data_IF_230791212799
#
_entry.id   IF_230791212799
#
_cell.length_a   1.000
_cell.length_b   1.000
_cell.length_c   1.000
_cell.angle_alpha   90.00
_cell.angle_beta   90.00
_cell.angle_gamma   90.00
#
_symmetry.space_group_name_H-M   'P 1'
#
loop_
_entity.id
_entity.type
_entity.pdbx_description
1 polymer ?
#
# COMPACT_ATOMS: atom_id res chain seq x y z
N UNK A 1 -79.53 -90.22 7.71
CA UNK A 1 -79.15 -91.17 6.48
C UNK A 1 -78.20 -90.46 5.37
N UNK A 2 -76.65 -90.42 5.63
CA UNK A 2 -76.00 -91.61 5.64
C UNK A 2 -74.36 -91.30 5.51
N UNK A 3 -73.55 -91.93 6.79
CA UNK A 3 -72.34 -92.01 6.89
C UNK A 3 -71.89 -90.98 6.11
N UNK A 4 -70.57 -90.45 7.26
CA UNK A 4 -69.28 -90.84 8.26
C UNK A 4 -68.27 -91.44 7.22
N UNK A 5 -67.30 -91.16 7.23
CA UNK A 5 -65.72 -92.04 7.65
C UNK A 5 -64.85 -90.74 7.41
N UNK A 6 -63.97 -90.56 8.93
CA UNK A 6 -62.98 -90.88 9.18
C UNK A 6 -61.79 -91.14 8.42
N UNK A 7 -60.46 -90.22 8.89
CA UNK A 7 -59.39 -90.36 8.93
C UNK A 7 -58.72 -91.34 8.94
N UNK A 8 -57.53 -91.03 8.56
CA UNK A 8 -55.71 -91.97 8.70
C UNK A 8 -54.66 -90.92 8.44
N UNK A 9 -54.44 -90.94 9.50
CA UNK A 9 -52.72 -90.33 9.87
C UNK A 9 -51.93 -91.49 9.60
N UNK A 10 -50.75 -91.03 8.55
CA UNK A 10 -49.47 -91.72 9.17
C UNK A 10 -48.48 -90.75 8.86
N UNK A 11 -47.25 -90.82 9.54
CA UNK A 11 -46.11 -90.20 9.53
C UNK A 11 -44.91 -91.42 8.97
N UNK A 12 -43.97 -90.80 9.13
CA UNK A 12 -42.76 -89.70 8.38
C UNK A 12 -41.49 -90.94 7.88
N UNK A 13 -41.32 -90.65 6.81
CA UNK A 13 -40.17 -91.11 6.38
C UNK A 13 -39.21 -90.22 5.96
N UNK A 14 -38.22 -90.12 6.60
CA UNK A 14 -36.46 -89.77 6.90
C UNK A 14 -35.85 -90.53 5.56
N UNK A 15 -35.70 -89.71 4.76
CA UNK A 15 -34.05 -90.53 3.96
C UNK A 15 -33.10 -88.91 3.39
N UNK A 16 -31.79 -89.27 4.01
CA UNK A 16 -31.05 -88.86 3.31
C UNK A 16 -30.78 -87.38 3.12
N UNK A 17 -29.78 -86.84 3.78
CA UNK A 17 -29.21 -85.47 3.21
C UNK A 17 -28.45 -85.21 1.60
N UNK A 18 -29.26 -83.90 1.40
CA UNK A 18 -28.48 -83.70 0.28
C UNK A 18 -27.58 -82.21 0.81
N UNK A 19 -26.32 -81.75 0.64
CA UNK A 19 -26.07 -80.55 1.43
C UNK A 19 -25.95 -79.32 0.75
N UNK A 20 -26.83 -79.16 2.03
CA UNK A 20 -27.14 -77.49 1.84
C UNK A 20 -26.17 -76.58 1.88
N UNK A 21 -26.24 -76.38 0.63
CA UNK A 21 -24.94 -75.45 -0.13
C UNK A 21 -25.17 -74.03 0.64
N UNK A 22 -24.50 -73.65 1.48
CA UNK A 22 -24.85 -72.46 2.59
C UNK A 22 -24.12 -71.28 1.59
N UNK A 23 -25.60 -70.42 1.00
CA UNK A 23 -25.45 -69.21 0.78
C UNK A 23 -24.96 -68.33 1.59
N UNK A 24 -23.21 -67.88 1.56
CA UNK A 24 -23.17 -67.17 2.56
C UNK A 24 -23.57 -65.55 2.39
N UNK A 25 -23.31 -64.98 3.84
CA UNK A 25 -24.47 -63.98 3.60
C UNK A 25 -23.59 -63.36 2.71
N UNK A 26 -24.85 -62.93 2.13
CA UNK A 26 -24.88 -61.81 1.05
C UNK A 26 -24.35 -60.23 1.62
N UNK A 27 -24.52 -60.28 3.24
CA UNK A 27 -24.18 -58.70 3.77
C UNK A 27 -22.38 -58.60 3.61
N UNK A 28 -21.79 -59.01 3.12
CA UNK A 28 -20.36 -58.84 3.00
C UNK A 28 -20.47 -57.99 2.08
N UNK A 29 -20.92 -58.28 0.43
CA UNK A 29 -20.50 -58.21 -0.85
C UNK A 29 -21.90 -56.83 -0.70
N UNK A 30 -22.95 -57.20 -0.30
CA UNK A 30 -24.13 -56.22 0.25
C UNK A 30 -23.57 -54.54 0.30
N UNK A 31 -22.85 -54.86 1.72
CA UNK A 31 -22.18 -53.42 2.60
C UNK A 31 -20.69 -52.99 1.51
N UNK A 32 -20.20 -54.42 0.96
CA UNK A 32 -19.18 -53.62 0.09
C UNK A 32 -19.38 -52.90 -1.20
N UNK A 33 -20.96 -53.25 -1.80
CA UNK A 33 -21.34 -52.58 -2.67
C UNK A 33 -22.20 -51.27 -2.48
N UNK A 34 -22.35 -51.22 -0.95
CA UNK A 34 -22.98 -50.06 -0.85
C UNK A 34 -21.85 -48.96 -0.29
N UNK A 35 -20.44 -49.39 0.90
CA UNK A 35 -19.55 -48.99 0.43
C UNK A 35 -19.08 -48.32 -0.45
N UNK A 36 -18.43 -48.98 -1.59
CA UNK A 36 -17.97 -49.02 -2.82
C UNK A 36 -18.97 -47.61 -3.66
N UNK A 37 -20.10 -47.17 -3.37
CA UNK A 37 -21.37 -46.39 -4.41
C UNK A 37 -21.19 -45.25 -3.12
N UNK A 38 -20.72 -44.75 -1.80
CA UNK A 38 -21.04 -43.97 -1.32
C UNK A 38 -19.63 -43.30 -0.48
N UNK A 39 -18.17 -44.13 -1.54
CA UNK A 39 -17.34 -43.00 -1.92
C UNK A 39 -16.78 -41.85 -2.52
N UNK A 40 -17.57 -42.08 -3.76
CA UNK A 40 -17.73 -40.92 -4.78
C UNK A 40 -18.60 -39.66 -3.75
N UNK A 41 -19.42 -39.99 -3.80
CA UNK A 41 -20.37 -39.08 -2.86
C UNK A 41 -19.68 -38.09 -1.43
N UNK A 42 -19.24 -39.03 -0.90
CA UNK A 42 -18.07 -39.16 0.46
C UNK A 42 -17.28 -38.13 0.26
N UNK A 43 -15.97 -38.16 -1.23
CA UNK A 43 -15.23 -37.55 -1.53
C UNK A 43 -15.89 -35.90 -2.17
N UNK A 44 -16.87 -36.17 -3.40
CA UNK A 44 -17.51 -35.04 -3.89
C UNK A 44 -17.75 -33.86 -2.62
N UNK A 45 -18.51 -34.59 -1.56
CA UNK A 45 -19.19 -33.73 -0.19
C UNK A 45 -18.22 -32.84 0.58
N UNK A 46 -16.66 -33.95 1.04
CA UNK A 46 -15.33 -33.64 1.38
C UNK A 46 -14.73 -32.63 0.71
N UNK A 47 -14.75 -32.33 -0.67
CA UNK A 47 -14.16 -31.63 -1.88
C UNK A 47 -15.09 -30.47 -1.71
N UNK A 48 -16.58 -30.25 -1.50
CA UNK A 48 -17.48 -29.27 -1.27
C UNK A 48 -17.05 -29.14 0.29
N UNK A 49 -17.23 -29.16 1.20
CA UNK A 49 -16.69 -28.88 2.64
C UNK A 49 -15.69 -28.18 2.45
N UNK A 50 -14.28 -28.43 1.68
CA UNK A 50 -12.79 -28.12 1.51
C UNK A 50 -12.67 -26.80 0.87
N UNK A 51 -13.80 -26.58 -0.14
CA UNK A 51 -13.88 -25.26 -1.09
C UNK A 51 -14.79 -24.62 -0.48
N UNK A 52 -15.69 -24.72 0.30
CA UNK A 52 -16.31 -23.91 1.12
C UNK A 52 -15.72 -23.46 2.46
N UNK A 53 -14.89 -24.19 3.12
CA UNK A 53 -13.91 -23.66 3.94
C UNK A 53 -12.73 -22.95 3.65
N UNK A 54 -12.30 -23.28 2.39
CA UNK A 54 -11.35 -22.53 1.36
C UNK A 54 -12.05 -21.01 1.11
N UNK A 55 -13.26 -20.78 0.63
CA UNK A 55 -14.40 -19.83 0.35
C UNK A 55 -14.04 -18.70 1.62
N UNK A 56 -14.77 -19.57 2.90
CA UNK A 56 -14.65 -19.03 4.23
C UNK A 56 -13.60 -18.53 4.95
N UNK A 57 -12.21 -18.96 4.33
CA UNK A 57 -10.93 -18.37 4.67
C UNK A 57 -10.69 -17.75 4.05
N UNK A 58 -10.79 -17.20 3.38
CA UNK A 58 -10.93 -16.04 2.47
C UNK A 58 -12.16 -14.51 2.84
N UNK A 59 -12.58 -15.05 3.18
CA UNK A 59 -14.18 -14.43 3.92
C UNK A 59 -13.86 -14.48 5.43
N UNK A 60 -12.39 -14.76 6.32
CA UNK A 60 -11.81 -14.18 7.29
C UNK A 60 -11.77 -13.22 6.90
N UNK A 61 -12.75 -12.22 8.13
CA UNK A 61 -13.01 -11.10 8.15
C UNK A 61 -11.59 -10.88 8.88
N UNK A 62 -10.58 -10.27 8.18
CA UNK A 62 -9.25 -9.33 8.91
C UNK A 62 -10.05 -8.69 9.78
N UNK A 63 -9.98 -8.24 11.35
CA UNK A 63 -10.38 -7.53 11.84
C UNK A 63 -8.95 -6.05 11.72
N UNK A 64 -8.66 -5.75 10.30
CA UNK A 64 -8.33 -4.47 9.18
C UNK A 64 -8.66 -3.35 9.09
N UNK A 65 -9.79 -2.71 10.27
CA UNK A 65 -9.91 -1.67 9.86
C UNK A 65 -9.40 -0.61 10.02
N UNK A 66 -9.19 0.52 9.03
CA UNK A 66 -9.72 0.34 7.76
C UNK A 66 -9.07 0.48 6.34
N UNK A 67 -9.81 0.10 4.84
CA UNK A 67 -8.80 0.51 3.97
C UNK A 67 -8.08 1.08 3.43
N UNK A 68 -6.59 0.84 3.40
CA UNK A 68 -5.56 1.20 3.66
C UNK A 68 -5.18 1.59 1.81
N UNK A 69 -5.50 1.26 1.29
CA UNK A 69 -5.61 1.83 -0.38
C UNK A 69 -6.80 3.04 -0.02
N UNK A 70 -7.97 2.89 0.37
CA UNK A 70 -8.67 3.98 0.15
C UNK A 70 -8.23 4.76 1.37
N UNK A 71 -7.42 4.92 2.13
CA UNK A 71 -6.96 5.93 2.86
C UNK A 71 -5.48 6.78 2.15
N UNK A 72 -4.53 5.94 1.59
CA UNK A 72 -3.68 6.47 1.12
C UNK A 72 -4.20 7.41 -0.31
N UNK A 73 -5.53 7.09 -1.02
CA UNK A 73 -5.68 7.92 -2.53
C UNK A 73 -6.28 8.88 -1.64
N UNK A 74 -7.16 8.89 -0.74
CA UNK A 74 -7.38 10.30 -0.30
C UNK A 74 -6.68 11.10 0.37
N UNK A 75 -5.30 10.40 1.08
CA UNK A 75 -4.83 11.38 1.36
C UNK A 75 -4.31 12.20 0.29
N UNK A 76 -3.28 11.51 -1.20
CA UNK A 76 -2.89 12.18 -1.99
C UNK A 76 -3.42 13.15 -2.71
N UNK A 77 -4.86 13.10 -3.19
CA UNK A 77 -5.70 13.69 -3.08
C UNK A 77 -5.89 14.68 -3.21
N UNK A 78 -6.47 14.48 -1.38
CA UNK A 78 -6.46 15.19 -0.89
C UNK A 78 -5.92 16.33 -0.59
N UNK A 79 -4.52 16.16 -0.07
CA UNK A 79 -3.26 16.68 -0.17
C UNK A 79 -2.75 17.77 -1.69
N UNK A 80 -2.94 16.98 -2.74
CA UNK A 80 -2.61 17.68 -3.70
C UNK A 80 -3.91 18.50 -4.39
N UNK A 81 -4.80 18.47 -4.13
CA UNK A 81 -5.72 19.22 -4.36
C UNK A 81 -5.72 20.77 -3.20
N UNK A 82 -5.52 20.59 -2.24
CA UNK A 82 -5.05 21.80 -1.39
C UNK A 82 -4.02 22.56 -1.91
N UNK A 83 -2.61 21.74 -2.35
CA UNK A 83 -1.40 22.42 -2.64
C UNK A 83 -2.20 23.49 -3.86
N UNK A 84 -2.61 23.22 -5.08
CA UNK A 84 -3.35 23.08 -6.14
C UNK A 84 -4.02 24.65 -5.98
N UNK A 85 -4.55 24.56 -5.35
CA UNK A 85 -5.48 25.63 -4.94
C UNK A 85 -4.96 27.05 -3.74
N UNK A 86 -3.80 26.54 -3.40
CA UNK A 86 -2.90 27.22 -2.73
C UNK A 86 -1.51 27.94 -3.58
N UNK A 87 -1.71 27.50 -4.68
CA UNK A 87 -0.58 27.70 -5.47
C UNK A 87 -1.46 28.52 -6.88
N UNK A 88 -2.67 28.93 -7.50
CA UNK A 88 -3.63 29.30 -7.72
C UNK A 88 -4.61 29.68 -7.55
N UNK A 89 -5.21 31.01 -6.24
CA UNK A 89 -5.99 31.02 -5.73
C UNK A 89 -7.45 31.47 -6.70
N UNK A 90 -7.04 31.93 -7.20
CA UNK A 90 -8.15 32.48 -8.64
C UNK A 90 -8.91 31.21 -9.36
N UNK A 91 -7.92 30.02 -9.17
CA UNK A 91 -8.32 29.16 -10.33
C UNK A 91 -8.82 28.72 -11.56
N UNK A 92 -7.25 28.84 -12.23
CA UNK A 92 -7.46 28.07 -13.73
C UNK A 92 -8.46 26.75 -13.81
N UNK A 93 -9.27 27.13 -15.46
CA UNK A 93 -9.96 26.39 -15.54
C UNK A 93 -9.22 24.92 -15.77
N UNK A 94 -7.62 25.04 -16.34
CA UNK A 94 -7.09 23.88 -16.03
C UNK A 94 -7.21 22.92 -14.86
N UNK A 95 -6.54 23.84 -13.72
CA UNK A 95 -6.61 23.48 -12.59
C UNK A 95 -7.67 22.91 -11.78
N UNK A 96 -8.58 23.84 -11.81
CA UNK A 96 -10.38 22.66 -11.55
C UNK A 96 -10.35 21.30 -12.49
N UNK A 97 -10.35 21.42 -13.60
CA UNK A 97 -10.55 20.16 -13.90
C UNK A 97 -9.58 19.41 -13.66
N UNK A 98 -8.55 19.63 -13.56
CA UNK A 98 -7.15 18.36 -13.00
C UNK A 98 -7.57 18.40 -11.45
N UNK A 99 -8.08 18.56 -10.44
CA UNK A 99 -9.03 18.56 -9.36
C UNK A 99 -9.98 17.31 -9.27
N UNK A 100 -10.43 17.64 -10.63
CA UNK A 100 -12.02 17.00 -11.14
C UNK A 100 -11.57 15.63 -11.17
N UNK A 101 -10.34 15.65 -12.01
CA UNK A 101 -9.82 14.22 -12.26
C UNK A 101 -8.83 13.12 -11.29
N UNK A 102 -8.53 13.95 -10.15
CA UNK A 102 -8.11 13.59 -9.11
C UNK A 102 -9.14 13.14 -8.09
N UNK A 103 -10.43 13.84 -7.78
CA UNK A 103 -11.33 12.91 -7.53
C UNK A 103 -11.61 12.01 -8.19
N UNK A 104 -12.12 12.17 -9.74
CA UNK A 104 -12.96 10.93 -10.56
C UNK A 104 -11.98 9.72 -10.31
N UNK A 105 -10.65 9.87 -10.03
CA UNK A 105 -9.09 8.54 -9.41
C UNK A 105 -9.67 8.27 -7.92
N UNK A 106 -9.69 9.28 -7.40
CA UNK A 106 -10.11 8.41 -5.31
C UNK A 106 -11.45 8.03 -5.84
N UNK A 107 -12.61 8.46 -6.36
CA UNK A 107 -13.77 7.49 -6.47
C UNK A 107 -13.63 6.15 -7.26
N UNK A 108 -12.89 6.58 -8.37
CA UNK A 108 -12.46 4.79 -9.26
C UNK A 108 -12.03 4.16 -8.31
N UNK A 109 -11.19 4.17 -7.39
CA UNK A 109 -10.27 3.24 -6.85
C UNK A 109 -11.25 2.70 -5.82
N UNK A 110 -12.14 4.09 -4.43
CA UNK A 110 -12.96 3.37 -3.86
C UNK A 110 -13.94 2.60 -4.17
N UNK A 111 -14.62 2.88 -5.51
CA UNK A 111 -15.49 1.98 -6.49
C UNK A 111 -15.14 0.67 -6.62
N UNK A 112 -13.38 0.45 -6.85
CA UNK A 112 -12.93 -0.86 -7.33
C UNK A 112 -13.00 -1.83 -6.15
N UNK A 113 -13.10 -1.08 -4.87
CA UNK A 113 -12.81 -1.88 -3.83
C UNK A 113 -14.29 -2.32 -2.83
N UNK A 114 -15.07 -1.51 -3.50
CA UNK A 114 -16.66 -2.22 -3.22
C UNK A 114 -17.21 -3.16 -4.04
N UNK A 115 -16.91 -2.86 -5.27
CA UNK A 115 -16.94 -4.14 -6.26
C UNK A 115 -16.04 -4.97 -6.17
N UNK A 116 -15.23 -5.38 -5.63
CA UNK A 116 -13.86 -6.74 -4.90
C UNK A 116 -14.76 -7.25 -3.92
N UNK A 117 -15.86 -6.89 -3.21
CA UNK A 117 -16.50 -7.46 -2.17
C UNK A 117 -15.96 -7.77 -0.87
N UNK A 118 -15.15 -7.05 -0.79
CA UNK A 118 -14.05 -7.55 0.18
C UNK A 118 -14.14 -6.43 1.60
N UNK A 119 -14.65 -5.11 1.32
CA UNK A 119 -15.49 -4.53 2.38
C UNK A 119 -16.23 -3.96 2.60
N UNK A 120 -17.32 -3.59 3.35
CA UNK A 120 -18.26 -2.72 3.37
C UNK A 120 -18.15 -0.98 3.23
N UNK A 121 -19.37 -0.68 2.34
CA UNK A 121 -19.02 0.88 2.31
C UNK A 121 -18.61 1.78 3.34
N UNK A 122 -18.91 1.56 4.13
CA UNK A 122 -18.77 1.97 5.79
C UNK A 122 -17.58 2.27 6.11
N UNK A 123 -16.61 0.90 5.90
CA UNK A 123 -14.76 0.96 6.01
C UNK A 123 -14.59 1.62 5.15
N UNK A 124 -14.36 1.76 3.85
CA UNK A 124 -14.45 2.52 2.48
C UNK A 124 -14.14 3.79 3.15
N UNK A 125 -15.55 4.50 3.21
CA UNK A 125 -15.79 5.63 3.78
C UNK A 125 -14.74 6.23 4.82
N UNK A 126 -14.49 5.29 6.14
CA UNK A 126 -14.05 5.93 7.07
C UNK A 126 -12.58 6.02 6.50
N UNK A 127 -12.09 4.91 6.07
CA UNK A 127 -10.81 4.59 5.13
C UNK A 127 -10.25 5.92 4.82
N UNK A 128 -11.24 6.36 3.79
CA UNK A 128 -10.82 7.33 3.10
C UNK A 128 -11.42 9.13 3.32
N UNK A 129 -11.85 8.91 4.87
CA UNK A 129 -12.25 10.52 5.59
C UNK A 129 -11.11 10.22 6.51
N UNK A 130 -10.36 8.92 6.92
CA UNK A 130 -9.11 9.08 7.87
C UNK A 130 -8.17 9.70 7.08
N UNK A 131 -7.90 9.17 5.72
CA UNK A 131 -6.70 9.74 4.63
C UNK A 131 -6.89 11.09 4.56
N UNK A 132 -8.05 11.89 4.60
CA UNK A 132 -8.41 13.06 4.33
C UNK A 132 -7.63 13.90 4.84
N UNK A 133 -7.87 13.32 6.29
CA UNK A 133 -7.94 14.23 7.56
C UNK A 133 -6.34 14.32 7.79
N UNK A 134 -5.48 12.94 7.00
CA UNK A 134 -3.93 13.19 7.17
C UNK A 134 -3.49 14.30 6.36
N UNK A 135 -4.17 14.67 5.17
CA UNK A 135 -4.12 15.20 4.04
C UNK A 135 -3.96 16.24 4.40
N UNK A 136 -4.93 17.08 4.99
CA UNK A 136 -5.19 18.58 5.86
C UNK A 136 -4.08 18.63 6.48
N UNK A 137 -4.00 17.66 7.74
CA UNK A 137 -2.80 17.79 8.64
C UNK A 137 -1.44 17.89 8.41
N UNK A 138 -0.90 17.31 7.17
CA UNK A 138 0.18 17.29 6.56
C UNK A 138 0.30 18.42 5.65
N UNK A 139 -0.63 19.08 5.11
CA UNK A 139 -1.19 20.28 4.12
C UNK A 139 -0.66 21.36 5.20
N UNK A 140 -0.78 21.58 6.31
CA UNK A 140 -0.79 22.29 7.31
C UNK A 140 0.32 22.23 7.54
N UNK A 141 0.97 21.01 7.90
CA UNK A 141 2.15 21.23 8.67
C UNK A 141 3.49 21.60 7.76
N UNK A 142 3.14 21.59 6.48
CA UNK A 142 3.85 22.20 5.02
C UNK A 142 3.75 23.64 4.98
N UNK A 143 2.62 23.95 4.55
CA UNK A 143 2.50 25.40 5.03
C UNK A 143 3.27 26.02 5.94
N UNK A 144 3.10 26.02 7.16
CA UNK A 144 3.68 26.18 8.69
C UNK A 144 4.80 26.28 8.72
N UNK A 145 5.18 25.46 8.14
CA UNK A 145 6.93 24.48 8.62
C UNK A 145 7.77 24.63 7.73
N UNK A 146 7.51 24.10 6.84
CA UNK A 146 8.12 23.45 5.72
C UNK A 146 8.99 24.82 4.84
N UNK A 147 7.80 25.46 4.05
CA UNK A 147 8.08 26.94 3.75
C UNK A 147 8.95 27.70 4.41
N UNK A 148 8.53 27.71 5.84
CA UNK A 148 9.42 29.25 6.65
C UNK A 148 10.87 27.63 6.26
N UNK A 149 11.23 26.58 6.56
CA UNK A 149 12.46 26.17 6.28
C UNK A 149 13.45 26.28 5.45
N UNK A 150 12.76 26.22 3.84
CA UNK A 150 12.99 26.17 2.64
C UNK A 150 13.38 27.75 2.85
N UNK A 151 12.44 28.94 2.93
CA UNK A 151 12.84 30.32 2.74
C UNK A 151 14.39 30.33 3.70
N UNK A 152 14.81 29.92 5.23
CA UNK A 152 15.36 30.23 6.01
C UNK A 152 16.70 29.34 4.98
N UNK A 153 16.61 28.15 4.70
CA UNK A 153 17.72 27.46 4.21
C UNK A 153 18.38 28.08 2.93
N UNK A 154 17.11 28.78 1.94
CA UNK A 154 17.93 29.48 1.18
C UNK A 154 18.67 30.82 1.25
N UNK A 155 18.04 31.53 2.68
CA UNK A 155 18.69 32.26 2.56
C UNK A 155 20.22 31.99 2.92
N UNK A 156 20.47 30.92 4.37
CA UNK A 156 21.76 30.66 4.20
C UNK A 156 22.30 30.23 3.19
N UNK A 157 22.34 29.78 2.51
CA UNK A 157 22.80 29.12 1.35
C UNK A 157 23.44 30.93 0.69
N UNK A 158 22.32 31.74 0.43
CA UNK A 158 22.37 32.80 -0.44
C UNK A 158 23.77 34.18 0.38
N UNK A 159 23.40 33.64 2.03
CA UNK A 159 24.01 34.64 2.62
C UNK A 159 25.45 34.07 2.93
N UNK A 160 25.41 33.03 3.01
CA UNK A 160 26.83 32.04 2.97
C UNK A 160 27.82 32.22 1.95
N UNK A 161 26.82 31.71 0.93
CA UNK A 161 27.75 31.76 -0.47
C UNK A 161 28.27 33.52 -0.64
N UNK A 162 27.66 34.72 -0.66
CA UNK A 162 28.21 35.46 -0.38
C UNK A 162 29.31 36.32 1.09
N UNK A 163 29.11 35.42 1.69
CA UNK A 163 30.08 35.89 2.71
C UNK A 163 31.66 35.06 2.74
N UNK A 164 31.38 33.65 2.04
CA UNK A 164 32.73 33.20 1.83
C UNK A 164 33.50 33.73 0.64
N UNK A 165 32.88 34.22 -0.27
CA UNK A 165 33.10 34.91 -1.20
C UNK A 165 33.33 36.62 -0.61
N UNK A 166 33.17 37.61 0.35
CA UNK A 166 33.67 38.30 0.65
C UNK A 166 34.89 37.81 1.53
N UNK A 167 35.77 36.89 2.24
CA UNK A 167 36.25 36.56 2.68
C UNK A 167 37.78 36.01 1.80
N UNK A 168 37.00 35.51 1.29
CA UNK A 168 37.79 35.04 -0.33
C UNK A 168 38.75 36.11 -1.07
N UNK A 169 37.42 37.11 -1.35
CA UNK A 169 38.16 38.42 -1.81
C UNK A 169 38.98 39.12 -0.79
N UNK A 170 38.55 39.30 0.43
CA UNK A 170 39.52 40.31 1.69
C UNK A 170 41.01 39.29 1.68
N UNK A 171 40.93 37.99 1.71
CA UNK A 171 42.18 36.57 1.90
C UNK A 171 43.10 37.14 0.21
N UNK A 172 42.52 37.79 -0.64
CA UNK A 172 43.46 37.40 -2.42
C UNK A 172 44.08 38.82 -1.95
N UNK A 173 43.28 40.16 -0.98
CA UNK A 173 43.91 41.05 -1.29
C UNK A 173 44.82 41.67 -0.09
N UNK A 174 44.72 40.80 0.82
CA UNK A 174 45.52 40.45 2.25
C UNK A 174 46.81 39.98 1.57
N UNK A 175 46.71 38.77 0.25
CA UNK A 175 48.05 37.87 -0.26
C UNK A 175 48.81 39.25 -1.24
N UNK A 176 47.67 39.61 -2.15
CA UNK A 176 47.91 40.57 -2.82
C UNK A 176 48.84 41.82 -2.34
N UNK A 177 48.58 42.69 -0.76
CA UNK A 177 49.21 43.52 -0.10
C UNK A 177 50.76 42.99 0.41
N UNK A 178 50.60 41.82 0.85
CA UNK A 178 51.82 41.35 1.69
C UNK A 178 52.74 40.59 -0.31
N UNK A 179 52.25 40.39 -1.13
CA UNK A 179 53.58 40.30 -2.24
C UNK A 179 53.79 41.61 -3.14
N UNK A 180 52.97 42.37 -2.38
CA UNK A 180 53.22 43.94 -3.18
C UNK A 180 52.78 44.67 -4.32
N UNK A 181 51.82 43.59 -4.23
CA UNK A 181 50.93 43.41 -5.93
C UNK A 181 49.57 44.51 -5.59
N UNK A 182 49.10 45.43 -5.74
CA UNK A 182 48.13 46.13 -5.63
C UNK A 182 47.77 46.40 -7.22
N UNK A 183 46.42 46.19 -7.80
CA UNK A 183 46.33 46.30 -9.37
C UNK A 183 46.66 46.05 -10.41
N UNK A 184 47.69 44.92 -10.18
CA UNK A 184 48.07 43.84 -11.57
C UNK A 184 49.20 44.32 -11.91
N UNK A 185 50.07 45.36 -10.66
CA UNK A 185 51.55 46.14 -11.19
C UNK A 185 52.28 45.79 -9.71
N UNK A 186 53.18 44.54 -10.23
CA UNK A 186 53.99 44.17 -8.91
C UNK A 186 54.95 46.14 -8.69
N UNK A 187 54.72 46.45 -7.14
CA UNK A 187 55.58 47.13 -6.62
C UNK A 187 56.88 46.37 -6.29
N UNK A 188 58.15 46.10 -7.27
CA UNK A 188 59.22 45.62 -6.66
C UNK A 188 59.56 46.90 -5.35
N UNK A 189 59.54 45.98 -4.19
CA UNK A 189 60.16 47.10 -3.18
C UNK A 189 61.88 46.70 -3.33
N UNK A 190 62.06 48.03 -3.77
CA UNK A 190 63.00 48.23 -4.01
C UNK A 190 63.50 49.18 -2.41
N UNK A 191 64.83 48.54 -2.09
CA UNK A 191 65.13 48.72 -0.62
C UNK A 191 65.24 50.13 -0.06
N UNK A 192 65.12 50.39 0.29
CA UNK A 192 64.95 51.86 1.51
C UNK A 192 66.45 52.73 0.79
N UNK A 193 66.57 52.81 0.09
CA UNK A 193 67.93 54.20 0.08
C UNK A 193 66.68 55.79 0.42
N UNK A 194 66.24 56.39 1.93
CA UNK A 194 65.36 57.61 1.79
C UNK A 194 65.82 58.70 1.18
N UNK A 195 65.32 59.36 -0.17
CA UNK A 195 65.38 60.53 -0.75
C UNK A 195 65.39 61.16 0.60
N UNK A 196 66.22 62.49 0.81
CA UNK A 196 66.65 63.62 1.81
C UNK A 196 65.53 64.42 0.61
N UNK A 197 64.66 65.16 1.14
CA UNK A 197 64.06 66.66 0.60
C UNK A 197 64.52 66.94 -0.65
N UNK A 198 64.02 66.72 -1.79
CA UNK A 198 64.34 67.94 -2.88
C UNK A 198 64.00 67.70 -4.19
N UNK A 199 62.66 68.32 -4.24
CA UNK A 199 61.65 68.83 -5.39
C UNK A 199 60.61 67.74 -6.10
N UNK A 200 59.93 68.14 -5.63
CA UNK A 200 58.02 67.64 -6.64
C UNK A 200 58.54 68.25 -8.12
N UNK A 201 58.49 67.34 -8.95
CA UNK A 201 57.73 67.21 -10.48
C UNK A 201 56.25 67.38 -10.81
N UNK A 202 55.70 68.41 -10.70
CA UNK A 202 54.70 68.13 -11.47
C UNK A 202 54.43 67.08 -12.96
N UNK A 203 53.58 66.81 -13.16
CA UNK A 203 52.98 66.79 -14.46
C UNK A 203 51.08 66.05 -14.00
#
# INVERSE_FOLDING_TARGET
MSAVTEDSITDPIQRAGSPTLSLAPTTSLQKEQVDASNEPKARIASQRIRRQRRRKVYFRVDYGMPSSHAQLVAFFVCYISLQLVLMEPEGSAGQWFLIMLLQLYAWSVVWSRIRLGSHSISQVLVGAGIGAVYGIVWFSIWVWKVEEMIKHWQWMDRYGVIQVRKIWKQLEMDEAVAVGRVGGRMYLRHGQGLPHNGQFLRF
#
